data_IF_506071984076
#
_entry.id   IF_506071984076
#
_cell.length_a   1.000
_cell.length_b   1.000
_cell.length_c   1.000
_cell.angle_alpha   90.00
_cell.angle_beta   90.00
_cell.angle_gamma   90.00
#
_symmetry.space_group_name_H-M   'P 1'
#
loop_
_entity.id
_entity.type
_entity.pdbx_description
1 polymer ?
#
# COMPACT_ATOMS: atom_id res chain seq x y z
N UNK A 1 -2.33 25.06 -5.56
CA UNK A 1 -2.51 24.11 -5.25
C UNK A 1 -1.81 23.57 -3.87
N UNK A 2 -2.33 22.81 -3.30
CA UNK A 2 -1.70 22.37 -2.13
C UNK A 2 -0.87 20.76 -2.24
N UNK A 3 0.20 20.83 -1.59
CA UNK A 3 1.16 19.35 -1.19
C UNK A 3 0.33 18.83 -0.08
N UNK A 4 -0.29 17.43 -0.55
CA UNK A 4 -0.47 16.56 0.58
C UNK A 4 0.85 15.84 0.53
N UNK A 5 2.05 15.59 1.61
CA UNK A 5 2.82 15.59 2.63
C UNK A 5 2.59 14.17 2.87
N UNK A 6 3.27 12.79 3.10
CA UNK A 6 2.76 11.83 3.43
C UNK A 6 3.21 11.16 4.68
N UNK A 7 4.33 12.08 5.31
CA UNK A 7 4.84 12.16 6.68
C UNK A 7 4.52 12.70 7.71
N UNK A 8 3.20 14.00 7.29
CA UNK A 8 2.10 14.16 8.23
C UNK A 8 1.01 12.85 8.67
N UNK A 9 0.58 12.14 7.30
CA UNK A 9 -0.17 11.29 7.67
C UNK A 9 0.25 9.89 8.72
N UNK A 10 1.38 9.70 7.92
CA UNK A 10 2.26 8.65 8.49
C UNK A 10 2.70 8.85 10.06
N UNK A 11 2.82 10.19 10.74
CA UNK A 11 2.93 10.37 12.37
C UNK A 11 1.48 10.45 12.83
N UNK A 12 0.24 11.08 12.41
CA UNK A 12 -0.70 10.60 12.85
C UNK A 12 -1.22 9.21 12.92
N UNK A 13 -0.79 8.08 11.76
CA UNK A 13 -0.94 7.06 12.10
C UNK A 13 -0.46 6.12 13.56
N UNK A 14 1.22 6.83 13.31
CA UNK A 14 1.43 5.93 14.45
C UNK A 14 1.49 6.67 15.80
N UNK A 15 1.18 7.68 16.07
CA UNK A 15 0.37 8.34 17.17
C UNK A 15 -0.87 7.76 17.73
N UNK A 16 -1.87 7.49 16.66
CA UNK A 16 -2.59 6.62 17.18
C UNK A 16 -2.36 5.44 17.63
N UNK A 17 -1.75 4.53 17.14
CA UNK A 17 -1.16 3.25 17.39
C UNK A 17 -0.15 3.24 18.50
N UNK A 18 0.86 4.19 18.92
CA UNK A 18 1.20 4.33 20.44
C UNK A 18 0.28 5.19 21.49
N UNK A 19 -0.89 5.60 21.31
CA UNK A 19 -1.87 5.89 22.13
C UNK A 19 -2.83 4.66 22.74
N UNK A 20 -3.24 3.81 21.14
CA UNK A 20 -3.71 2.37 21.83
C UNK A 20 -2.77 1.77 22.25
N UNK A 21 -1.56 1.35 22.41
CA UNK A 21 -0.54 0.89 22.55
C UNK A 21 -0.11 1.26 24.26
N UNK A 22 -0.78 2.11 25.08
CA UNK A 22 -0.76 2.68 25.95
C UNK A 22 -1.39 1.27 27.74
N UNK A 23 -2.88 1.37 26.90
CA UNK A 23 -3.17 0.31 27.52
C UNK A 23 -3.25 -0.98 27.51
N UNK A 24 -2.39 -1.48 26.14
CA UNK A 24 -2.03 -2.48 25.84
C UNK A 24 -1.46 -3.45 27.08
N UNK A 25 -2.63 -4.78 27.27
CA UNK A 25 -2.08 -5.56 27.98
C UNK A 25 -1.96 -7.39 27.69
N UNK A 26 -1.45 -7.47 26.70
CA UNK A 26 -0.89 -8.51 25.57
C UNK A 26 0.37 -8.33 25.43
N UNK A 27 0.86 -9.53 25.06
CA UNK A 27 2.29 -9.62 24.12
C UNK A 27 2.49 -8.61 23.04
N UNK A 28 3.20 -8.15 23.23
CA UNK A 28 4.06 -7.12 22.21
C UNK A 28 3.80 -7.57 20.58
N UNK A 29 3.20 -6.85 19.81
CA UNK A 29 2.77 -6.88 18.74
C UNK A 29 3.87 -7.54 17.80
N UNK A 30 3.87 -8.93 16.84
CA UNK A 30 5.52 -8.66 16.27
C UNK A 30 5.12 -9.09 14.69
N UNK A 31 5.98 -8.61 14.24
CA UNK A 31 5.91 -8.85 12.53
C UNK A 31 7.00 -9.45 12.19
N UNK A 32 6.82 -10.99 11.24
CA UNK A 32 8.05 -11.43 10.44
C UNK A 32 7.98 -10.72 8.88
N UNK A 33 9.23 -10.45 8.75
CA UNK A 33 9.53 -10.03 7.65
C UNK A 33 10.46 -10.84 6.80
N UNK A 34 9.53 -11.55 5.39
CA UNK A 34 10.35 -12.42 4.95
C UNK A 34 10.95 -12.06 3.47
N UNK A 35 11.87 -12.45 3.76
CA UNK A 35 12.72 -11.75 2.28
C UNK A 35 14.00 -13.30 1.80
N UNK A 36 13.90 -13.00 0.73
CA UNK A 36 14.49 -13.89 -0.40
C UNK A 36 15.20 -13.32 -1.89
N UNK A 37 16.74 -13.13 -1.07
CA UNK A 37 17.93 -12.72 -1.51
C UNK A 37 18.15 -11.48 -1.19
N UNK A 38 18.85 -10.25 -2.12
CA UNK A 38 19.47 -9.28 -1.07
C UNK A 38 19.50 -8.01 -2.66
N UNK A 39 17.86 -7.88 -2.91
CA UNK A 39 17.59 -7.15 -3.93
C UNK A 39 17.42 -5.54 -3.34
N UNK A 40 18.08 -4.40 -3.55
CA UNK A 40 18.21 -3.40 -2.97
C UNK A 40 16.95 -2.61 -2.50
N UNK A 41 15.85 -2.73 -3.40
CA UNK A 41 14.35 -2.01 -2.72
C UNK A 41 13.84 -2.89 -1.51
N UNK A 42 14.13 -4.08 -1.67
CA UNK A 42 13.76 -5.10 -0.92
C UNK A 42 14.29 -4.63 0.70
N UNK A 43 16.05 -4.91 0.68
CA UNK A 43 16.57 -4.08 1.85
C UNK A 43 15.99 -3.01 2.31
N UNK A 44 15.66 -2.36 1.53
CA UNK A 44 16.04 -0.53 1.89
C UNK A 44 14.15 -0.60 2.37
N UNK A 45 12.95 -1.20 1.98
CA UNK A 45 11.90 -1.62 2.60
C UNK A 45 11.46 -2.10 3.38
N UNK A 46 12.36 -3.60 3.78
CA UNK A 46 12.76 -4.00 4.88
C UNK A 46 13.33 -3.15 6.38
N UNK A 47 14.37 -2.51 6.01
CA UNK A 47 14.93 -1.22 6.87
C UNK A 47 14.21 -0.09 7.30
N UNK A 48 13.06 0.12 6.33
CA UNK A 48 12.32 1.24 7.04
C UNK A 48 11.06 0.65 7.48
N UNK A 49 10.40 -0.57 7.21
CA UNK A 49 9.61 -1.65 8.04
C UNK A 49 10.24 -1.84 9.52
N UNK A 50 11.12 -2.25 9.97
CA UNK A 50 11.94 -2.56 10.74
C UNK A 50 12.16 -1.40 12.45
N UNK A 51 12.53 -0.18 11.41
CA UNK A 51 12.53 1.40 12.16
C UNK A 51 11.31 1.59 12.28
N UNK A 52 10.36 1.57 11.43
CA UNK A 52 8.77 2.11 11.34
C UNK A 52 8.48 0.79 13.17
N UNK A 53 8.60 -0.46 13.03
CA UNK A 53 7.68 -1.18 14.00
C UNK A 53 8.50 -0.60 15.13
N UNK A 54 10.00 -0.31 15.48
CA UNK A 54 10.80 -0.01 16.59
C UNK A 54 10.38 1.50 17.18
N UNK A 55 9.92 2.33 16.16
CA UNK A 55 9.49 3.45 16.97
C UNK A 55 8.24 3.58 17.20
N UNK A 56 7.34 2.77 16.78
CA UNK A 56 5.65 2.68 17.75
C UNK A 56 6.11 1.37 18.63
N UNK A 57 6.81 0.87 18.89
CA UNK A 57 7.17 -0.35 20.42
C UNK A 57 6.90 -1.79 19.49
N UNK A 58 6.77 -2.35 18.64
CA UNK A 58 6.40 -3.45 18.36
C UNK A 58 7.90 -4.23 18.00
N UNK A 59 7.42 -5.75 17.91
CA UNK A 59 8.68 -6.36 17.85
C UNK A 59 8.69 -6.73 16.26
N UNK A 60 10.10 -7.01 15.47
CA UNK A 60 10.01 -6.86 14.35
C UNK A 60 11.24 -8.35 14.34
N UNK A 61 11.17 -9.52 13.50
CA UNK A 61 11.77 -10.40 13.06
C UNK A 61 12.24 -10.52 11.67
N UNK A 62 13.33 -10.92 11.13
CA UNK A 62 13.93 -10.25 9.61
C UNK A 62 14.55 -11.89 9.50
N UNK A 63 13.71 -13.07 8.34
CA UNK A 63 13.82 -14.17 7.69
C UNK A 63 14.10 -14.39 6.55
N UNK A 64 16.00 -14.45 6.44
CA UNK A 64 16.36 -13.78 5.19
C UNK A 64 16.88 -15.02 4.55
N UNK A 65 16.61 -15.13 3.28
CA UNK A 65 17.15 -16.61 2.51
C UNK A 65 17.82 -16.43 1.18
N UNK A 66 18.68 -17.25 1.67
CA UNK A 66 19.33 -17.32 -0.21
C UNK A 66 18.81 -17.32 -1.16
N UNK A 67 19.13 -16.35 -2.27
CA UNK A 67 18.73 -16.16 -3.60
C UNK A 67 18.35 -17.32 -4.55
N UNK A 68 19.07 -18.79 -4.34
CA UNK A 68 18.97 -19.92 -4.69
C UNK A 68 18.50 -20.99 -3.81
N UNK A 69 17.93 -20.44 -2.85
CA UNK A 69 16.77 -21.22 -1.98
C UNK A 69 15.87 -22.33 -3.23
N UNK A 70 15.57 -23.73 -2.55
CA UNK A 70 14.97 -24.36 -3.58
C UNK A 70 13.40 -24.10 -3.27
N UNK A 71 12.66 -24.57 -4.11
CA UNK A 71 10.92 -23.73 -3.85
C UNK A 71 10.38 -24.76 -2.48
N UNK A 72 10.60 -25.97 -2.48
CA UNK A 72 10.13 -26.46 -1.24
C UNK A 72 10.87 -26.53 -0.28
N UNK A 73 12.35 -26.20 0.36
CA UNK A 73 13.10 -25.84 1.22
C UNK A 73 12.09 -24.09 1.92
N UNK A 74 12.07 -23.39 0.69
CA UNK A 74 11.41 -22.06 1.28
C UNK A 74 10.47 -22.49 1.63
N UNK A 75 9.48 -23.27 1.02
CA UNK A 75 7.86 -23.72 1.36
C UNK A 75 7.74 -24.17 3.27
N UNK A 76 8.62 -24.81 3.00
CA UNK A 76 8.86 -25.48 4.57
C UNK A 76 9.05 -24.10 5.77
N UNK A 77 10.04 -23.86 5.26
CA UNK A 77 10.87 -22.75 6.12
C UNK A 77 9.58 -21.36 6.51
N UNK A 78 8.43 -21.53 5.29
CA UNK A 78 7.83 -20.32 5.50
C UNK A 78 6.45 -20.86 6.02
N UNK A 79 6.50 -21.98 5.76
CA UNK A 79 4.96 -22.57 7.00
C UNK A 79 5.50 -22.19 8.30
N UNK A 80 7.19 -22.96 8.80
CA UNK A 80 7.25 -22.38 9.94
C UNK A 80 6.93 -21.02 10.48
N UNK A 81 6.92 -20.10 10.29
CA UNK A 81 6.86 -18.97 10.16
C UNK A 81 5.22 -18.64 10.02
N UNK A 82 4.62 -19.05 9.43
CA UNK A 82 3.54 -18.85 9.32
C UNK A 82 2.40 -19.34 10.69
N UNK A 83 2.80 -20.37 10.72
CA UNK A 83 2.49 -21.45 11.74
C UNK A 83 2.82 -20.96 13.37
N UNK A 84 4.02 -20.22 13.42
CA UNK A 84 4.35 -19.60 14.71
C UNK A 84 3.59 -18.74 15.56
N UNK A 85 2.91 -18.97 16.83
CA UNK A 85 1.76 -17.99 17.56
C UNK A 85 2.42 -16.61 17.87
N UNK A 86 3.56 -16.93 17.80
CA UNK A 86 4.23 -15.33 18.40
C UNK A 86 3.90 -14.40 17.61
N UNK A 87 4.21 -15.00 15.89
CA UNK A 87 4.33 -14.48 15.12
C UNK A 87 2.76 -13.46 14.89
N UNK A 88 2.35 -12.34 14.51
CA UNK A 88 1.17 -11.46 14.76
C UNK A 88 0.70 -11.36 12.99
N UNK A 89 1.81 -10.89 12.50
CA UNK A 89 1.78 -10.60 11.06
C UNK A 89 2.87 -10.92 10.62
N UNK A 90 2.80 -11.14 8.94
CA UNK A 90 3.60 -11.99 7.92
C UNK A 90 3.98 -10.55 7.13
N UNK A 91 4.86 -9.87 6.52
CA UNK A 91 5.27 -9.07 5.64
C UNK A 91 6.03 -10.18 4.65
N UNK A 92 5.37 -10.47 3.69
CA UNK A 92 6.48 -10.99 2.46
C UNK A 92 7.12 -10.15 1.20
N UNK A 93 8.24 -10.28 1.22
CA UNK A 93 9.10 -8.57 0.13
C UNK A 93 8.84 -9.83 -1.05
N UNK A 94 8.00 -8.91 -2.29
CA UNK A 94 8.08 -9.35 -3.77
C UNK A 94 8.55 -8.65 -4.68
N UNK A 95 8.68 -9.06 -5.72
CA UNK A 95 8.40 -10.32 -6.06
C UNK A 95 9.22 -11.13 -5.60
N UNK A 96 9.40 -12.89 -5.77
CA UNK A 96 9.74 -14.08 -5.60
C UNK A 96 10.81 -13.84 -6.31
N UNK A 97 12.66 -14.41 -6.72
CA UNK A 97 12.83 -15.13 -7.49
C UNK A 97 11.97 -16.10 -8.15
N UNK A 98 12.15 -16.22 -9.62
CA UNK A 98 11.62 -16.93 -10.23
C UNK A 98 11.37 -18.16 -10.40
N UNK A 99 11.94 -18.87 -10.16
CA UNK A 99 12.04 -20.53 -9.45
C UNK A 99 11.42 -20.85 -8.44
N UNK A 100 10.79 -19.91 -7.07
CA UNK A 100 9.97 -20.35 -6.59
C UNK A 100 8.47 -19.85 -6.76
N UNK A 101 7.59 -20.81 -6.57
CA UNK A 101 6.55 -20.49 -6.74
C UNK A 101 5.36 -19.60 -5.71
N UNK A 102 5.19 -18.36 -5.93
CA UNK A 102 4.89 -17.31 -4.98
C UNK A 102 3.21 -17.71 -5.37
N UNK A 103 2.88 -18.29 -5.87
CA UNK A 103 1.06 -18.33 -6.12
C UNK A 103 0.75 -18.88 -4.83
N UNK A 104 1.79 -19.90 -4.49
CA UNK A 104 1.51 -21.17 -3.73
C UNK A 104 1.71 -20.62 -1.88
N UNK A 105 2.94 -19.67 -1.95
CA UNK A 105 2.69 -18.87 -0.95
C UNK A 105 1.56 -18.00 -1.37
N UNK A 106 1.01 -17.40 -1.53
CA UNK A 106 -0.36 -16.54 -1.69
C UNK A 106 -0.96 -17.14 -1.34
N UNK A 107 -1.56 -18.26 -1.94
CA UNK A 107 -2.80 -19.67 -0.74
C UNK A 107 -2.11 -19.93 0.41
N UNK A 108 -1.34 -19.69 0.75
CA UNK A 108 -0.63 -20.50 1.90
C UNK A 108 -0.42 -20.14 3.15
N UNK A 109 -0.37 -18.05 2.91
CA UNK A 109 -0.32 -17.61 3.72
C UNK A 109 -1.42 -17.27 4.87
N UNK A 110 -1.31 -17.85 6.59
CA UNK A 110 -2.62 -17.47 6.80
C UNK A 110 -3.54 -15.74 6.69
N UNK A 111 -4.32 -16.10 6.20
CA UNK A 111 -4.98 -14.14 5.93
C UNK A 111 -5.57 -13.46 6.94
N UNK A 112 -4.99 -13.95 8.58
CA UNK A 112 -5.25 -13.60 9.58
C UNK A 112 -3.68 -12.92 10.09
N UNK A 113 -2.69 -13.60 9.49
CA UNK A 113 -1.52 -12.61 9.65
C UNK A 113 -0.95 -12.00 8.04
N UNK A 114 -1.62 -12.40 7.14
CA UNK A 114 -0.93 -11.16 5.48
C UNK A 114 -1.28 -10.11 5.58
N UNK A 115 -0.33 -9.40 6.21
CA UNK A 115 -1.01 -8.02 6.14
C UNK A 115 -0.72 -6.97 5.40
N UNK A 116 -0.30 -7.44 4.48
CA UNK A 116 0.07 -6.95 2.97
C UNK A 116 -1.01 -7.20 1.85
N UNK A 117 -1.80 -7.91 2.31
CA UNK A 117 -3.30 -8.29 1.75
C UNK A 117 -3.22 -8.98 0.14
N UNK A 118 -2.07 -10.36 0.36
CA UNK A 118 -1.55 -10.90 -0.72
C UNK A 118 -2.43 -11.96 -0.95
N UNK A 119 -3.55 -12.84 0.10
CA UNK A 119 -3.77 -13.63 0.03
C UNK A 119 -5.20 -13.91 -1.08
N UNK A 120 -6.06 -14.44 -1.61
CA UNK A 120 -7.03 -14.93 -1.91
C UNK A 120 -8.05 -14.06 -1.12
N UNK A 121 -8.14 -14.78 0.26
CA UNK A 121 -9.09 -14.33 1.50
C UNK A 121 -9.11 -13.16 1.60
N UNK A 122 -7.93 -12.36 1.87
CA UNK A 122 -8.00 -11.04 2.33
C UNK A 122 -8.61 -10.29 1.02
N UNK A 123 -8.17 -10.54 -0.36
CA UNK A 123 -8.35 -9.57 -1.89
C UNK A 123 -9.98 -9.89 -1.98
N UNK A 124 -10.86 -11.43 -1.38
CA UNK A 124 -12.17 -11.22 -1.21
C UNK A 124 -12.89 -10.29 -0.66
N UNK A 125 -11.98 -10.34 0.99
CA UNK A 125 -12.85 -8.97 1.80
C UNK A 125 -12.30 -8.26 1.45
N UNK A 126 -11.68 -7.40 0.62
CA UNK A 126 -11.15 -5.80 -0.04
C UNK A 126 -12.70 -5.96 -0.69
N UNK A 127 -12.78 -6.82 -1.69
CA UNK A 127 -13.63 -6.79 -2.68
C UNK A 127 -15.31 -6.45 -1.73
N UNK A 128 -14.96 -7.38 -1.30
CA UNK A 128 -16.51 -7.43 -0.45
C UNK A 128 -16.95 -6.49 0.96
N UNK A 129 -15.96 -5.48 0.94
CA UNK A 129 -15.78 -4.66 1.82
C UNK A 129 -15.60 -4.82 3.10
N UNK A 130 -15.36 -6.01 3.35
CA UNK A 130 -15.46 -6.67 4.98
C UNK A 130 -14.14 -5.72 5.84
N UNK A 131 -14.58 -5.54 6.98
CA UNK A 131 -13.25 -4.85 7.30
C UNK A 131 -12.08 -5.63 8.03
N UNK A 132 -13.18 -6.54 8.65
CA UNK A 132 -11.42 -8.04 9.01
C UNK A 132 -10.57 -8.12 8.11
N UNK A 133 -10.99 -8.05 6.55
CA UNK A 133 -9.58 -8.30 5.69
C UNK A 133 -8.65 -7.29 6.10
N UNK A 134 -7.59 -7.32 5.05
CA UNK A 134 -6.43 -6.48 5.20
C UNK A 134 -6.17 -6.22 3.91
N UNK A 135 -6.14 -4.85 3.20
CA UNK A 135 -5.77 -4.58 2.04
C UNK A 135 -4.24 -4.48 1.83
N UNK A 136 -3.92 -4.41 0.55
CA UNK A 136 -2.34 -4.12 0.37
C UNK A 136 -2.31 -2.69 0.99
N UNK A 137 -0.75 -2.34 1.48
CA UNK A 137 -0.64 -1.19 2.32
C UNK A 137 -0.85 -0.72 1.46
N UNK A 138 -0.07 0.08 0.40
CA UNK A 138 0.05 1.14 -0.27
C UNK A 138 -1.52 1.47 -0.91
N UNK A 139 -2.30 0.57 -1.15
CA UNK A 139 -3.80 0.53 -1.52
C UNK A 139 -4.44 1.79 0.05
N UNK A 140 -4.48 1.26 1.04
CA UNK A 140 -4.83 1.74 1.83
C UNK A 140 -3.99 3.20 1.90
N UNK A 141 -2.73 3.47 1.94
CA UNK A 141 -2.04 4.58 2.14
C UNK A 141 -3.00 5.45 1.22
N UNK A 142 -3.33 5.14 0.27
CA UNK A 142 -4.52 6.13 -0.70
C UNK A 142 -4.91 6.92 0.16
N UNK A 143 -5.65 6.01 0.96
CA UNK A 143 -7.52 5.86 1.51
C UNK A 143 -6.62 7.24 2.72
N UNK A 144 -5.72 6.62 3.52
CA UNK A 144 -5.19 7.45 4.91
C UNK A 144 -4.92 8.40 4.50
N UNK A 145 -4.40 9.20 3.39
CA UNK A 145 -3.90 10.20 2.84
C UNK A 145 -5.42 11.25 2.19
N UNK A 146 -6.42 10.69 1.77
CA UNK A 146 -7.79 11.00 1.33
C UNK A 146 -8.17 11.97 2.33
N UNK A 147 -8.32 10.52 3.73
CA UNK A 147 -9.07 10.74 4.80
C UNK A 147 -8.19 11.66 6.02
N UNK A 148 -7.29 11.66 6.16
CA UNK A 148 -6.81 12.93 6.43
C UNK A 148 -6.60 14.01 5.52
N UNK A 149 -6.70 14.20 4.37
CA UNK A 149 -6.97 15.27 3.83
C UNK A 149 -8.42 15.86 3.88
N UNK A 150 -9.32 15.20 4.57
CA UNK A 150 -10.52 15.47 4.92
C UNK A 150 -11.48 15.33 3.28
N UNK A 151 -10.69 15.06 2.58
CA UNK A 151 -11.73 14.53 1.42
C UNK A 151 -12.81 13.70 1.55
N UNK A 152 -14.47 14.54 1.54
CA UNK A 152 -15.74 13.81 1.94
C UNK A 152 -15.75 12.90 -0.01
N UNK A 153 -15.60 11.79 0.32
CA UNK A 153 -15.59 10.70 -0.72
C UNK A 153 -17.14 10.15 -1.45
N UNK A 154 -17.99 10.79 -0.69
CA UNK A 154 -19.42 10.27 -0.65
C UNK A 154 -19.70 10.94 -1.40
N UNK A 155 -20.25 9.81 -3.05
CA UNK A 155 -21.02 10.59 -4.44
C UNK A 155 -20.11 11.43 -5.22
N UNK A 156 -18.31 11.55 -4.73
CA UNK A 156 -17.35 11.91 -5.53
C UNK A 156 -17.34 11.06 -6.65
N UNK A 157 -17.03 11.80 -8.06
CA UNK A 157 -15.83 10.87 -8.95
C UNK A 157 -14.79 10.60 -8.94
N UNK A 158 -14.73 8.99 -9.08
CA UNK A 158 -13.30 9.23 -8.73
C UNK A 158 -12.61 8.07 -9.69
N UNK A 159 -11.90 8.39 -10.50
CA UNK A 159 -10.79 7.58 -11.14
C UNK A 159 -9.67 7.25 -10.71
N UNK A 160 -9.39 6.05 -11.11
CA UNK A 160 -8.30 5.32 -10.73
C UNK A 160 -7.52 4.52 -12.30
N UNK A 161 -6.25 5.60 -12.25
CA UNK A 161 -5.39 4.79 -13.20
C UNK A 161 -4.55 3.65 -13.02
N UNK A 162 -4.95 1.90 -13.81
CA UNK A 162 -4.38 1.28 -13.01
C UNK A 162 -5.39 0.30 -12.98
N UNK A 163 -5.04 -1.56 -13.16
CA UNK A 163 -5.87 -2.37 -12.57
C UNK A 163 -5.20 -3.39 -12.07
N UNK A 164 -4.04 -3.26 -11.00
CA UNK A 164 -3.09 -4.40 -10.54
C UNK A 164 -3.66 -4.60 -9.19
N UNK A 165 -3.51 -5.93 -8.91
CA UNK A 165 -3.52 -6.48 -7.87
C UNK A 165 -3.44 -6.00 -6.34
N UNK A 166 -2.45 -5.24 -6.52
CA UNK A 166 -1.58 -4.69 -5.66
C UNK A 166 -2.32 -3.13 -5.20
N UNK A 167 -2.64 -2.46 -6.16
CA UNK A 167 -3.11 -0.90 -6.03
C UNK A 167 -4.49 -1.02 -6.73
N UNK A 168 -4.50 -0.75 -8.28
CA UNK A 168 -5.60 -0.22 -8.80
C UNK A 168 -6.98 -0.83 -8.50
N UNK A 169 -7.02 -1.93 -8.14
CA UNK A 169 -8.35 -2.70 -7.99
C UNK A 169 -8.57 -2.70 -6.28
N UNK A 170 -7.53 -2.91 -5.71
CA UNK A 170 -7.96 -2.59 -4.34
C UNK A 170 -8.46 -0.94 -3.56
N UNK A 171 -7.47 -0.12 -4.50
CA UNK A 171 -8.32 1.22 -4.06
C UNK A 171 -9.18 1.52 -4.65
N UNK A 172 -9.62 0.93 -6.03
CA UNK A 172 -11.21 1.17 -6.77
C UNK A 172 -12.18 0.48 -5.27
N UNK A 173 -11.91 -0.56 -4.83
CA UNK A 173 -12.95 -1.06 -3.83
C UNK A 173 -13.22 -0.55 -2.35
N UNK A 174 -11.92 -0.10 -2.06
CA UNK A 174 -11.90 0.76 -0.77
C UNK A 174 -12.52 2.42 -1.32
N UNK A 175 -12.41 3.03 -2.15
CA UNK A 175 -13.31 4.11 -2.58
C UNK A 175 -14.56 4.14 -2.86
N UNK A 176 -14.87 2.98 -3.62
CA UNK A 176 -16.79 2.47 -3.41
C UNK A 176 -17.44 2.06 -2.07
N UNK A 177 -15.89 1.59 -1.24
CA UNK A 177 -16.69 1.73 0.04
C UNK A 177 -16.75 2.63 0.74
N UNK A 178 -16.24 3.84 0.50
CA UNK A 178 -16.87 4.97 0.62
C UNK A 178 -17.61 5.59 -0.17
N UNK A 179 -18.42 5.24 -0.50
CA UNK A 179 -19.41 6.45 -1.29
C UNK A 179 -19.11 6.60 -2.76
N UNK A 180 -17.94 6.57 -3.24
CA UNK A 180 -17.46 6.83 -4.36
C UNK A 180 -17.94 6.32 -5.58
N UNK A 181 -18.21 6.82 -6.65
CA UNK A 181 -18.41 6.53 -8.11
C UNK A 181 -17.08 6.48 -8.47
N UNK A 182 -16.56 4.93 -8.91
CA UNK A 182 -15.27 4.93 -9.56
C UNK A 182 -15.66 4.17 -10.96
N UNK A 183 -14.87 4.68 -11.58
CA UNK A 183 -14.04 3.99 -13.35
C UNK A 183 -12.62 4.07 -13.10
N UNK A 184 -12.49 2.94 -13.45
CA UNK A 184 -11.46 2.39 -13.24
C UNK A 184 -10.19 2.53 -14.57
N UNK A 185 -9.48 3.40 -15.28
CA UNK A 185 -8.58 3.47 -16.53
C UNK A 185 -7.42 2.09 -16.58
N UNK A 186 -7.24 1.66 -18.01
CA UNK A 186 -5.80 1.43 -17.95
C UNK A 186 -5.01 1.27 -19.94
N UNK A 187 -4.20 0.96 -20.11
CA UNK A 187 -3.58 1.15 -21.31
C UNK A 187 -4.48 0.52 -22.70
N UNK A 188 -5.92 -0.15 -22.49
CA UNK A 188 -7.06 -0.09 -23.47
C UNK A 188 -8.56 0.91 -23.78
N UNK A 189 -8.50 2.51 -22.40
CA UNK A 189 -9.01 2.87 -22.16
C UNK A 189 -8.73 3.67 -23.43
N UNK A 190 -9.70 4.11 -24.19
CA UNK A 190 -10.06 5.13 -24.95
C UNK A 190 -9.91 6.56 -24.34
N UNK A 191 -9.59 7.26 -25.09
CA UNK A 191 -9.39 9.13 -24.15
C UNK A 191 -9.56 8.46 -23.03
N UNK A 192 -8.14 8.63 -22.46
CA UNK A 192 -8.11 8.30 -21.51
C UNK A 192 -8.08 9.41 -20.26
N UNK A 193 -7.35 10.21 -21.01
CA UNK A 193 -7.81 12.17 -20.88
C UNK A 193 -8.60 12.73 -20.42
N UNK A 194 -9.45 12.47 -21.07
CA UNK A 194 -10.92 12.87 -20.97
C UNK A 194 -12.08 12.01 -20.31
N UNK A 195 -11.96 11.02 -20.34
CA UNK A 195 -12.65 9.85 -18.78
C UNK A 195 -11.67 10.50 -17.29
N UNK A 196 -10.74 10.98 -17.57
CA UNK A 196 -10.02 11.45 -15.85
C UNK A 196 -10.40 12.94 -15.67
N UNK A 197 -10.07 13.61 -16.76
CA UNK A 197 -11.13 14.98 -16.56
C UNK A 197 -12.52 15.46 -15.72
N UNK A 198 -12.94 14.21 -16.07
CA UNK A 198 -14.25 14.55 -14.64
C UNK A 198 -14.34 14.06 -14.08
N UNK A 199 -12.98 13.46 -13.41
CA UNK A 199 -12.42 13.27 -11.88
C UNK A 199 -12.77 13.92 -11.10
N UNK A 200 -13.10 14.60 -10.02
CA UNK A 200 -13.06 15.14 -8.67
C UNK A 200 -11.63 14.59 -7.72
N UNK A 201 -11.46 13.61 -7.71
CA UNK A 201 -10.46 12.41 -6.94
C UNK A 201 -9.79 11.68 -7.86
N UNK A 202 -8.43 11.89 -8.29
CA UNK A 202 -7.67 10.69 -9.62
C UNK A 202 -6.46 10.19 -8.52
N UNK A 203 -6.71 8.75 -8.92
CA UNK A 203 -5.76 7.88 -8.35
C UNK A 203 -4.39 7.76 -9.56
N UNK A 204 -3.30 7.96 -9.71
CA UNK A 204 -2.43 7.69 -10.94
C UNK A 204 -1.54 6.31 -10.29
N UNK A 205 -1.27 5.29 -10.91
CA UNK A 205 -1.00 3.97 -10.22
C UNK A 205 -0.98 3.34 -11.66
N UNK A 206 -0.23 3.91 -12.79
CA UNK A 206 0.05 3.09 -14.03
C UNK A 206 1.78 2.69 -13.77
N UNK A 207 2.31 3.15 -13.48
CA UNK A 207 4.00 2.75 -13.21
C UNK A 207 4.55 3.46 -14.53
N UNK A 208 4.07 4.74 -15.10
CA UNK A 208 4.71 5.55 -16.13
C UNK A 208 5.47 6.79 -16.18
N UNK A 209 6.15 6.95 -16.03
CA UNK A 209 6.83 8.42 -15.06
C UNK A 209 6.35 9.38 -15.84
N UNK A 210 5.73 10.44 -15.51
CA UNK A 210 4.89 11.78 -15.57
C UNK A 210 4.37 11.72 -16.88
N UNK A 211 3.34 10.54 -17.09
CA UNK A 211 2.31 10.03 -17.94
C UNK A 211 1.06 11.24 -18.31
N UNK A 212 0.69 11.14 -16.63
CA UNK A 212 -0.38 12.28 -16.18
C UNK A 212 -0.12 13.35 -16.08
N UNK A 213 -0.50 14.03 -17.06
CA UNK A 213 -0.44 15.69 -17.59
C UNK A 213 -1.79 16.76 -16.57
N UNK A 214 -1.49 17.73 -17.35
CA UNK A 214 -2.56 18.41 -16.60
C UNK A 214 -4.19 18.26 -17.85
N UNK A 215 -3.93 17.79 -18.94
CA UNK A 215 -4.99 17.30 -19.62
C UNK A 215 -5.50 16.30 -19.18
N UNK A 216 -5.50 15.68 -17.84
CA UNK A 216 -6.02 14.59 -17.30
C UNK A 216 -6.62 14.80 -16.22
N UNK A 217 -6.54 16.32 -15.82
CA UNK A 217 -6.98 16.52 -14.20
C UNK A 217 -7.66 17.81 -14.16
N UNK A 218 -8.97 17.47 -13.61
CA UNK A 218 -10.19 18.38 -13.67
C UNK A 218 -10.24 19.57 -13.02
N UNK A 219 -10.08 20.89 -12.85
CA UNK A 219 -9.84 22.13 -12.18
C UNK A 219 -10.86 21.48 -10.66
N UNK A 220 -9.98 21.84 -9.78
CA UNK A 220 -10.11 21.78 -8.47
C UNK A 220 -10.04 20.39 -8.17
N UNK A 221 -9.03 19.23 -9.08
CA UNK A 221 -9.14 17.50 -8.43
C UNK A 221 -8.22 17.46 -7.33
N UNK A 222 -8.72 16.34 -6.82
CA UNK A 222 -7.46 16.04 -5.77
C UNK A 222 -6.96 14.93 -6.85
N UNK A 223 -5.59 14.95 -6.69
CA UNK A 223 -4.76 14.05 -7.11
C UNK A 223 -3.81 13.04 -6.39
N UNK A 224 -4.10 11.82 -6.39
CA UNK A 224 -3.13 11.13 -5.46
C UNK A 224 -2.11 10.06 -6.38
N UNK A 225 -0.88 10.48 -6.29
CA UNK A 225 0.39 10.15 -6.77
C UNK A 225 0.81 8.62 -6.18
N UNK A 226 0.38 7.36 -6.73
CA UNK A 226 1.12 6.45 -6.36
C UNK A 226 2.21 5.45 -7.05
N UNK A 227 2.57 6.40 -8.04
CA UNK A 227 3.58 6.03 -8.82
C UNK A 227 5.32 6.18 -8.26
N UNK A 228 5.80 5.21 -8.67
CA UNK A 228 7.56 5.00 -8.48
C UNK A 228 7.61 4.47 -9.45
N UNK A 229 8.52 5.63 -10.05
CA UNK A 229 9.24 5.76 -10.97
C UNK A 229 10.80 6.17 -11.09
N UNK A 230 11.71 6.08 -12.13
CA UNK A 230 12.61 6.80 -12.41
C UNK A 230 12.74 7.73 -13.50
N UNK A 231 13.13 9.18 -13.40
CA UNK A 231 12.83 9.96 -14.71
C UNK A 231 14.18 10.19 -16.13
N UNK A 232 14.81 10.32 -16.95
CA UNK A 232 15.91 10.08 -17.53
C UNK A 232 16.86 10.84 -17.15
N UNK A 233 16.54 11.67 -16.10
CA UNK A 233 17.81 12.04 -15.42
C UNK A 233 18.06 11.79 -14.41
N UNK A 234 17.53 10.07 -14.07
CA UNK A 234 17.88 9.65 -12.48
C UNK A 234 17.11 9.51 -11.43
N UNK A 235 16.03 10.72 -11.50
CA UNK A 235 15.57 11.04 -10.19
C UNK A 235 14.36 10.21 -9.98
N UNK A 236 13.83 10.11 -8.59
CA UNK A 236 12.73 9.59 -8.43
C UNK A 236 11.39 10.08 -9.00
N UNK A 237 10.64 9.91 -9.49
CA UNK A 237 9.62 10.67 -9.63
C UNK A 237 8.17 9.61 -10.09
N UNK A 238 6.71 10.43 -9.81
CA UNK A 238 5.80 9.35 -9.82
C UNK A 238 4.85 9.05 -11.69
N UNK A 239 4.00 8.47 -11.36
CA UNK A 239 3.01 8.70 -12.70
C UNK A 239 2.86 10.34 -12.99
N UNK A 240 2.68 11.28 -11.93
CA UNK A 240 2.11 13.14 -12.20
C UNK A 240 3.08 13.54 -12.55
N UNK A 241 3.04 14.06 -13.79
CA UNK A 241 4.04 15.65 -13.81
C UNK A 241 3.61 16.38 -12.74
N UNK A 242 3.80 16.36 -11.79
CA UNK A 242 3.72 17.54 -10.57
C UNK A 242 3.45 18.86 -10.91
N UNK A 243 4.34 19.58 -11.68
CA UNK A 243 4.15 20.73 -11.76
C UNK A 243 3.28 21.27 -12.76
N UNK A 244 3.28 20.35 -13.96
CA UNK A 244 2.47 20.57 -14.84
C UNK A 244 0.87 20.40 -14.34
N UNK A 245 0.30 19.30 -13.69
CA UNK A 245 -1.22 19.31 -12.81
C UNK A 245 -1.12 20.72 -11.68
N UNK A 246 -0.11 21.12 -11.44
CA UNK A 246 -0.36 22.29 -10.45
C UNK A 246 -1.69 23.52 -10.71
N UNK A 247 -1.66 23.71 -12.45
CA UNK A 247 -2.39 24.40 -12.67
C UNK A 247 -3.84 24.19 -12.07
N UNK A 248 -4.64 22.88 -12.12
CA UNK A 248 -5.56 22.55 -12.21
C UNK A 248 -5.89 22.32 -11.03
N UNK A 249 -5.22 20.89 -10.40
CA UNK A 249 -5.22 20.07 -8.75
C UNK A 249 -5.40 21.47 -7.93
N UNK A 250 -6.70 20.98 -7.08
CA UNK A 250 -6.77 21.81 -5.32
C UNK A 250 -5.34 21.45 -4.63
N UNK A 251 -5.19 19.78 -4.66
CA UNK A 251 -4.21 18.86 -3.76
C UNK A 251 -3.51 17.73 -4.70
N UNK A 252 -2.23 17.79 -4.46
CA UNK A 252 -1.44 16.60 -5.16
C UNK A 252 -0.26 15.79 -4.23
N UNK A 253 -0.03 14.92 -4.38
CA UNK A 253 1.07 14.34 -3.30
C UNK A 253 2.00 14.11 -4.27
N UNK A 254 3.49 14.54 -3.11
CA UNK A 254 4.55 14.41 -4.16
C UNK A 254 5.23 12.88 -4.19
N UNK A 255 6.61 12.82 -5.24
CA UNK A 255 7.04 11.92 -5.50
C UNK A 255 8.65 12.31 -5.55
N UNK A 256 9.54 11.90 -4.51
CA UNK A 256 9.34 11.32 -3.38
C UNK A 256 8.52 12.03 -2.12
N UNK A 257 7.81 11.08 -0.91
CA UNK A 257 7.78 11.86 -0.24
C UNK A 257 6.19 11.88 0.14
N UNK A 258 5.01 11.45 -0.74
CA UNK A 258 3.66 10.80 -0.35
C UNK A 258 3.46 9.24 -0.42
N UNK A 259 2.54 8.85 -0.89
CA UNK A 259 1.99 8.01 -0.31
C UNK A 259 3.00 6.84 -0.03
N UNK A 260 3.93 6.81 -0.55
CA UNK A 260 4.84 5.70 -0.28
C UNK A 260 6.04 6.06 0.89
N UNK A 261 5.47 7.23 1.44
CA UNK A 261 6.10 7.62 3.18
C UNK A 261 4.60 6.65 4.08
N UNK A 262 3.47 6.56 3.94
CA UNK A 262 2.70 6.03 4.78
C UNK A 262 2.55 4.60 4.19
N UNK A 263 2.90 4.03 3.81
CA UNK A 263 2.64 2.28 3.87
C UNK A 263 2.83 1.72 5.10
N UNK A 264 4.37 2.48 5.81
CA UNK A 264 5.03 1.35 6.52
C UNK A 264 4.03 1.57 7.71
N UNK A 265 3.62 2.87 7.68
CA UNK A 265 3.00 2.84 9.16
C UNK A 265 1.45 2.17 8.61
N UNK A 266 0.94 2.16 7.59
CA UNK A 266 -0.72 1.03 7.82
C UNK A 266 0.25 -0.40 7.64
N UNK A 267 1.09 -0.84 7.23
CA UNK A 267 1.56 -2.13 7.95
C UNK A 267 1.77 -2.36 9.75
N UNK A 268 1.82 -0.83 10.05
CA UNK A 268 2.15 -1.15 11.78
C UNK A 268 0.47 -1.04 12.51
N UNK A 269 -0.01 -0.25 11.78
CA UNK A 269 -1.89 -0.49 12.05
C UNK A 269 -2.86 -1.59 11.70
N UNK A 270 -2.11 -2.44 10.56
CA UNK A 270 -2.58 -3.84 10.09
C UNK A 270 -1.89 -5.11 11.53
N UNK A 271 -0.79 -4.47 11.74
CA UNK A 271 -0.14 -5.49 12.93
C UNK A 271 -1.02 -5.44 14.00
N UNK A 272 -1.23 -4.09 14.95
CA UNK A 272 -1.96 -3.66 15.81
C UNK A 272 -3.11 -4.57 15.60
N UNK A 273 -4.13 -3.95 14.34
CA UNK A 273 -5.20 -4.88 14.44
C UNK A 273 -4.96 -6.57 14.11
N UNK A 274 -4.27 -6.85 13.97
CA UNK A 274 -3.30 -8.18 13.58
C UNK A 274 -3.61 -8.90 15.18
N UNK A 275 -2.68 -8.67 15.66
CA UNK A 275 -2.75 -9.20 17.61
C UNK A 275 -4.18 -8.71 18.14
N UNK A 276 -4.71 -7.86 17.95
CA UNK A 276 -5.80 -7.77 18.71
C UNK A 276 -6.88 -8.91 18.45
N UNK A 277 -6.82 -9.52 17.34
CA UNK A 277 -7.93 -10.19 16.73
C UNK A 277 -7.39 -11.49 16.79
N UNK A 278 -6.50 -11.78 17.71
CA UNK A 278 -6.36 -13.09 17.52
C UNK A 278 -5.51 -12.91 19.69
N UNK A 279 -5.63 -12.30 20.34
CA UNK A 279 -5.57 -12.10 21.71
C UNK A 279 -6.70 -11.55 22.35
#
# INVERSE_FOLDING_TARGET
METLKGLPVANAINEKIIEEMKDWKGATPHLAIVRVGERPDDMSYERGATKKMEKVGFRCTSYTFPADIDNDTFQKEFDKINEDEDIDGILLLRPLPKHLDEKAIENRIASVKDLDGISPMNLAKVYAGDPTGYGPCTAEAVIEMLDYAGVDLKGKRAVVIGRSLVIGKPVAMMLMKKNATVTVCHTKTVDMPGVCKGAEVLVAAAGVAKMVDKSFVADGAVVIDVGINVDEDGNLCGDVDFEDVAENASVCTPVPGGVGSVTTSVLAKHLLKAAKARR
#
